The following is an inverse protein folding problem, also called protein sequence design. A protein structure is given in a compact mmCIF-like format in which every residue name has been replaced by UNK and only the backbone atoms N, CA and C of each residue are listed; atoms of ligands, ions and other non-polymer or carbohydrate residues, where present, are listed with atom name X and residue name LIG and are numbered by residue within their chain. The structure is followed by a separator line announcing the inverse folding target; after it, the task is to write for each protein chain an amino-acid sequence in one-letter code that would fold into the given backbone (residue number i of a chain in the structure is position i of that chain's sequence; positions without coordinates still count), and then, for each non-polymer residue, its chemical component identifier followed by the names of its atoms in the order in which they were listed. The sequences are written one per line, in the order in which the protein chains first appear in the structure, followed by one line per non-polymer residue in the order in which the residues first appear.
data_IF_687608413255
#
_entry.id   IF_687608413255
#
_cell.length_a   1.000
_cell.length_b   1.000
_cell.length_c   1.000
_cell.angle_alpha   90.00
_cell.angle_beta   90.00
_cell.angle_gamma   90.00
#
_symmetry.space_group_name_H-M   'P 1'
#
loop_
_entity.id
_entity.type
_entity.pdbx_description
1 polymer ?
#
# COMPACT_ATOMS: atom_id res chain seq x y z
N UNK A 1 -8.27 -21.65 -14.64
CA UNK A 1 -8.87 -20.93 -13.81
C UNK A 1 -8.72 -19.00 -14.05
N UNK A 2 -9.95 -18.31 -13.47
CA UNK A 2 -9.63 -16.74 -13.61
C UNK A 2 -8.10 -16.79 -13.64
N UNK A 3 -7.40 -16.30 -14.14
CA UNK A 3 -5.95 -15.34 -14.46
C UNK A 3 -6.52 -13.70 -13.95
N UNK A 4 -6.77 -13.87 -12.64
CA UNK A 4 -6.57 -12.42 -12.26
C UNK A 4 -5.28 -11.16 -12.40
N UNK A 5 -4.26 -12.07 -12.67
CA UNK A 5 -3.32 -11.47 -12.69
C UNK A 5 -3.19 -10.62 -14.29
N UNK A 6 -4.21 -10.75 -15.16
CA UNK A 6 -4.90 -10.19 -16.54
C UNK A 6 -5.40 -8.37 -16.28
N UNK A 7 -5.89 -7.98 -15.38
CA UNK A 7 -6.83 -7.24 -14.52
C UNK A 7 -5.74 -6.27 -14.95
N UNK A 8 -5.82 -4.49 -15.12
CA UNK A 8 -4.95 -3.59 -14.47
C UNK A 8 -5.43 -3.26 -13.20
N UNK A 9 -4.88 -2.28 -12.33
CA UNK A 9 -4.99 -2.20 -10.91
C UNK A 9 -6.33 -1.21 -10.94
N UNK A 10 -6.69 -0.43 -12.17
CA UNK A 10 -7.98 0.35 -12.30
C UNK A 10 -8.96 -0.58 -12.14
N UNK A 11 -8.94 -1.55 -13.29
CA UNK A 11 -9.88 -2.74 -13.72
C UNK A 11 -10.40 -3.42 -11.79
N UNK A 12 -9.35 -3.94 -10.98
CA UNK A 12 -9.62 -4.15 -10.64
C UNK A 12 -10.09 -3.68 -9.17
N UNK A 13 -9.90 -1.89 -9.30
CA UNK A 13 -10.33 -0.84 -7.92
C UNK A 13 -11.99 -0.92 -8.18
N UNK A 14 -12.22 -0.49 -9.72
CA UNK A 14 -13.80 -0.62 -10.32
C UNK A 14 -14.23 -1.68 -9.65
N UNK A 15 -13.74 -2.70 -9.91
CA UNK A 15 -14.69 -4.12 -9.22
C UNK A 15 -15.09 -4.08 -7.91
N UNK A 16 -13.94 -3.49 -7.25
CA UNK A 16 -14.19 -3.92 -5.34
C UNK A 16 -14.75 -2.89 -5.16
N UNK A 17 -14.76 -1.46 -5.95
CA UNK A 17 -15.68 0.07 -5.65
C UNK A 17 -17.05 -0.63 -6.01
N UNK A 18 -17.14 -1.41 -7.21
CA UNK A 18 -18.68 -1.62 -7.25
C UNK A 18 -19.42 -2.71 -6.79
N UNK A 19 -18.55 -3.32 -6.11
CA UNK A 19 -19.05 -4.67 -5.36
C UNK A 19 -19.49 -4.10 -3.64
N UNK A 20 -18.48 -2.93 -3.47
CA UNK A 20 -18.82 -2.30 -2.07
C UNK A 20 -20.03 -1.80 -1.89
N UNK A 21 -20.50 -1.58 -3.08
CA UNK A 21 -21.66 -0.15 -3.35
C UNK A 21 -23.18 -0.90 -3.40
N UNK A 22 -22.77 -2.40 -3.14
CA UNK A 22 -24.18 -3.26 -2.78
C UNK A 22 -24.09 -3.38 -0.95
N UNK A 23 -25.88 -3.10 -0.82
CA UNK A 23 -25.60 -2.92 0.69
C UNK A 23 -26.34 -4.57 1.20
N UNK A 24 -26.22 -5.47 0.49
CA UNK A 24 -26.06 -6.96 0.89
C UNK A 24 -25.30 -7.74 -0.22
N UNK A 25 -24.20 -8.51 0.36
CA UNK A 25 -23.71 -9.21 -0.62
C UNK A 25 -23.92 -10.57 -0.16
N UNK A 26 -23.69 -12.13 -1.18
CA UNK A 26 -24.70 -12.88 -0.90
C UNK A 26 -23.09 -13.96 -0.49
N UNK A 27 -22.69 -14.88 0.07
CA UNK A 27 -21.49 -15.59 0.41
C UNK A 27 -20.38 -15.72 -0.72
N UNK A 28 -21.28 -15.71 -1.80
CA UNK A 28 -20.60 -15.66 -2.72
C UNK A 28 -19.74 -15.16 -3.67
N UNK A 29 -20.44 -13.68 -3.78
CA UNK A 29 -20.14 -12.21 -3.75
C UNK A 29 -18.93 -11.97 -2.75
N UNK A 30 -19.40 -11.98 -1.65
CA UNK A 30 -17.78 -12.03 -0.60
C UNK A 30 -17.34 -12.39 -0.43
N UNK A 31 -16.70 -13.36 -1.60
CA UNK A 31 -15.78 -14.51 -1.53
C UNK A 31 -14.98 -14.13 -2.98
N UNK A 32 -15.75 -13.48 -4.24
CA UNK A 32 -15.15 -12.62 -5.06
C UNK A 32 -14.69 -11.24 -4.42
N UNK A 33 -15.39 -10.54 -3.85
CA UNK A 33 -14.70 -9.77 -3.25
C UNK A 33 -13.49 -9.55 -2.42
N UNK A 34 -13.60 -10.41 -1.54
CA UNK A 34 -12.04 -11.00 -1.06
C UNK A 34 -11.08 -11.21 -2.19
N UNK A 35 -11.39 -12.37 -2.99
CA UNK A 35 -10.49 -12.40 -4.38
C UNK A 35 -9.97 -11.12 -5.20
N UNK A 36 -10.82 -10.02 -5.37
CA UNK A 36 -10.68 -9.04 -6.01
C UNK A 36 -9.99 -7.82 -5.62
N UNK A 37 -9.73 -8.06 -3.99
CA UNK A 37 -9.27 -7.14 -2.92
C UNK A 37 -8.29 -7.52 -2.87
N UNK A 38 -7.87 -9.32 -2.86
CA UNK A 38 -6.22 -9.82 -2.71
C UNK A 38 -5.51 -9.63 -4.25
N UNK A 39 -6.61 -9.61 -5.42
CA UNK A 39 -5.57 -9.68 -6.53
C UNK A 39 -5.27 -8.10 -6.58
N UNK A 40 -5.88 -6.99 -6.19
CA UNK A 40 -5.89 -5.46 -5.88
C UNK A 40 -4.25 -5.14 -5.35
N UNK A 41 -4.23 -6.06 -4.24
CA UNK A 41 -3.48 -5.68 -3.39
C UNK A 41 -1.85 -6.32 -3.91
N UNK A 42 -2.02 -7.68 -4.62
CA UNK A 42 -0.83 -8.35 -5.13
C UNK A 42 -0.61 -6.89 -6.46
N UNK A 43 -1.06 -6.77 -7.25
CA UNK A 43 -0.66 -5.90 -8.33
C UNK A 43 -0.34 -4.19 -7.88
N UNK A 44 -0.44 -3.74 -6.76
CA UNK A 44 0.20 -2.71 -6.34
C UNK A 44 1.25 -3.06 -5.62
N UNK A 45 1.40 -4.05 -5.02
CA UNK A 45 2.84 -4.87 -4.18
C UNK A 45 3.67 -4.95 -5.38
N UNK A 46 2.89 -5.49 -6.73
CA UNK A 46 4.21 -5.45 -7.80
C UNK A 46 4.82 -4.16 -8.71
N UNK A 47 3.84 -3.66 -8.78
CA UNK A 47 4.23 -1.68 -8.93
C UNK A 47 5.11 -1.39 -8.25
N UNK A 48 4.95 -1.28 -6.38
CA UNK A 48 5.59 -0.74 -6.06
C UNK A 48 6.70 -1.50 -5.80
N UNK A 49 7.29 -2.52 -5.97
CA UNK A 49 8.56 -3.59 -5.95
C UNK A 49 9.45 -3.62 -7.37
N UNK A 50 8.75 -2.93 -8.21
CA UNK A 50 9.38 -2.60 -9.71
C UNK A 50 9.68 -0.91 -9.27
N UNK A 51 8.78 -0.21 -9.21
CA UNK A 51 9.73 1.16 -8.58
C UNK A 51 10.48 1.26 -7.77
N UNK A 52 10.84 0.40 -6.51
CA UNK A 52 11.78 0.52 -5.53
C UNK A 52 13.26 -0.47 -6.00
N UNK A 53 12.56 -1.23 -6.85
CA UNK A 53 14.48 -1.70 -7.59
C UNK A 53 14.80 -0.89 -8.66
N UNK A 54 14.04 0.04 -9.64
CA UNK A 54 14.66 1.03 -10.05
C UNK A 54 15.06 1.99 -9.71
N UNK A 55 14.74 2.44 -8.39
CA UNK A 55 15.28 3.54 -7.33
C UNK A 55 16.69 2.42 -6.34
N UNK A 56 16.77 1.36 -6.47
CA UNK A 56 17.70 1.10 -6.07
C UNK A 56 18.71 0.78 -7.19
N UNK A 57 18.57 0.45 -8.32
CA UNK A 57 19.60 0.73 -9.63
C UNK A 57 20.35 2.05 -10.07
N UNK A 58 19.21 2.91 -9.85
CA UNK A 58 19.43 4.21 -9.75
C UNK A 58 20.52 4.80 -8.29
N UNK A 59 20.39 4.29 -7.34
CA UNK A 59 20.82 4.73 -6.23
C UNK A 59 23.01 4.06 -6.37
N UNK A 60 22.84 2.84 -6.89
CA UNK A 60 23.99 1.38 -7.09
C UNK A 60 24.74 2.50 -8.33
N UNK A 61 24.25 3.17 -9.15
CA UNK A 61 24.82 3.98 -10.08
C UNK A 61 25.34 5.28 -10.17
N UNK A 62 25.04 6.02 -9.07
CA UNK A 62 25.61 7.25 -8.12
C UNK A 62 27.04 6.96 -7.79
N UNK A 63 27.62 7.69 -7.92
CA UNK A 63 29.41 8.02 -7.11
C UNK A 63 28.63 9.54 -6.06
N UNK A 64 28.31 9.40 -4.85
CA UNK A 64 27.80 10.41 -4.19
C UNK A 64 29.02 11.11 -3.26
N UNK A 65 28.79 12.59 -3.24
CA UNK A 65 30.00 13.71 -2.57
C UNK A 65 29.95 12.37 -1.11
N UNK A 66 30.92 12.81 -0.94
CA UNK A 66 31.66 12.30 1.23
C UNK A 66 30.15 12.82 2.03
N UNK A 67 29.61 13.99 1.68
CA UNK A 67 28.98 14.75 2.83
C UNK A 67 27.85 13.82 2.42
N UNK A 68 27.09 13.43 1.29
CA UNK A 68 26.20 13.02 0.57
C UNK A 68 26.43 11.24 1.08
N UNK A 69 27.28 10.43 1.13
CA UNK A 69 27.26 9.22 1.49
C UNK A 69 26.27 8.81 2.60
N UNK A 70 26.38 8.95 3.55
CA UNK A 70 25.57 8.84 4.88
C UNK A 70 23.86 8.80 4.61
N UNK A 71 23.36 9.65 3.41
CA UNK A 71 21.62 9.98 3.28
C UNK A 71 21.88 8.68 1.72
N UNK A 72 22.73 8.68 1.12
CA UNK A 72 22.38 7.16 0.07
C UNK A 72 22.46 5.73 0.64
N UNK A 73 23.61 5.82 1.70
CA UNK A 73 23.81 4.26 1.89
C UNK A 73 22.26 4.15 3.64
N UNK A 74 21.74 5.31 4.09
CA UNK A 74 20.43 4.93 4.49
C UNK A 74 19.57 4.43 3.56
N UNK A 75 19.34 5.49 2.34
CA UNK A 75 18.72 5.36 1.46
C UNK A 75 18.49 3.83 0.76
N UNK A 76 19.72 3.50 0.56
CA UNK A 76 19.93 1.77 0.10
C UNK A 76 19.45 1.13 1.21
N UNK A 77 19.64 0.92 2.37
CA UNK A 77 19.14 0.06 3.30
C UNK A 77 18.29 0.26 3.63
N UNK A 78 17.52 1.55 3.06
CA UNK A 78 15.77 1.27 3.60
C UNK A 78 14.71 0.82 2.05
N UNK A 79 15.66 0.78 1.07
CA UNK A 79 15.01 0.20 0.14
C UNK A 79 15.30 -1.03 -0.30
N UNK A 80 16.44 -1.99 0.36
CA UNK A 80 16.83 -3.00 0.41
C UNK A 80 15.58 -3.46 1.89
N UNK A 81 15.23 -3.40 2.77
CA UNK A 81 14.04 -3.57 3.61
C UNK A 81 12.98 -3.52 3.21
N UNK A 82 12.52 -2.25 2.54
CA UNK A 82 11.16 -2.06 1.98
C UNK A 82 10.40 -3.38 1.38
N UNK A 83 11.87 -3.61 0.07
CA UNK A 83 11.73 -4.91 -0.87
C UNK A 83 11.68 -6.23 0.03
N UNK A 84 12.18 -6.31 1.03
CA UNK A 84 12.25 -7.88 1.74
C UNK A 84 10.60 -7.34 2.62
N UNK A 85 10.14 -6.28 3.06
CA UNK A 85 8.60 -6.08 3.37
C UNK A 85 7.73 -6.10 2.15
N UNK A 86 7.89 -5.84 1.03
CA UNK A 86 7.04 -6.68 -0.06
C UNK A 86 7.21 -8.04 -0.27
N UNK A 87 8.27 -8.87 -0.22
CA UNK A 87 8.81 -9.95 -0.77
C UNK A 87 7.71 -11.04 0.22
N UNK A 88 8.23 -10.42 2.30
CA UNK A 88 7.46 -11.05 2.51
C UNK A 88 6.19 -11.26 2.72
N UNK A 89 5.31 -9.93 2.08
CA UNK A 89 3.97 -9.50 1.99
C UNK A 89 3.33 -10.50 0.49
N UNK A 90 4.06 -10.82 -0.46
CA UNK A 90 3.59 -11.35 -1.24
C UNK A 90 4.21 -13.39 -1.11
N UNK A 91 4.62 -13.58 -0.05
CA UNK A 91 4.81 -14.82 0.29
C UNK A 91 3.50 -15.09 1.22
N UNK A 92 2.96 -16.19 1.07
CA UNK A 92 2.08 -16.95 1.70
C UNK A 92 2.22 -17.05 3.42
N UNK A 93 1.98 -16.92 4.36
CA UNK A 93 2.41 -16.90 5.84
C UNK A 93 2.52 -18.41 6.11
N UNK A 94 1.90 -19.54 5.31
CA UNK A 94 2.33 -21.01 5.33
C UNK A 94 3.82 -21.42 5.13
N UNK A 95 4.29 -21.08 4.14
CA UNK A 95 5.78 -20.83 3.96
C UNK A 95 6.22 -20.06 4.26
N UNK A 96 6.29 -18.94 5.56
CA UNK A 96 6.92 -18.64 5.97
C UNK A 96 7.39 -19.09 7.46
N UNK A 97 8.77 -18.97 7.44
CA UNK A 97 9.04 -19.41 8.94
C UNK A 97 8.37 -18.67 9.89
N UNK A 98 8.39 -18.85 11.36
CA UNK A 98 8.22 -17.77 12.53
C UNK A 98 9.41 -16.70 12.31
N UNK A 99 10.52 -16.88 12.41
CA UNK A 99 10.99 -15.43 12.41
C UNK A 99 11.13 -14.66 10.96
N UNK A 100 10.10 -15.12 9.72
CA UNK A 100 9.99 -14.03 8.88
C UNK A 100 9.16 -13.87 9.11
N UNK A 101 7.64 -14.37 9.98
CA UNK A 101 6.15 -13.71 10.00
C UNK A 101 6.52 -12.73 11.09
N UNK A 102 7.75 -12.52 12.19
CA UNK A 102 8.23 -11.99 12.80
C UNK A 102 8.66 -10.31 12.28
N UNK A 103 9.49 -10.81 11.44
CA UNK A 103 10.16 -9.99 10.49
C UNK A 103 9.23 -9.31 9.24
N UNK A 104 8.40 -9.86 8.97
CA UNK A 104 6.85 -9.32 8.22
C UNK A 104 6.19 -8.31 8.98
N UNK A 105 6.22 -8.47 9.93
CA UNK A 105 5.15 -7.55 10.98
C UNK A 105 5.53 -6.45 11.09
N UNK A 106 7.35 -6.69 11.91
CA UNK A 106 8.09 -5.62 11.84
C UNK A 106 8.66 -4.86 10.98
N UNK A 107 8.74 -4.92 9.60
CA UNK A 107 9.00 -4.44 8.56
C UNK A 107 7.41 -3.71 8.03
N UNK A 108 6.27 -4.34 8.32
CA UNK A 108 5.45 -3.73 7.53
C UNK A 108 4.85 -2.84 8.95
N UNK A 109 5.07 -2.40 10.06
CA UNK A 109 5.45 -1.64 10.86
C UNK A 109 5.89 -0.56 10.25
N UNK A 110 7.19 -0.73 10.67
CA UNK A 110 8.47 0.37 10.18
C UNK A 110 8.01 0.87 8.81
N UNK A 111 7.94 -0.01 7.56
CA UNK A 111 6.73 0.97 6.73
C UNK A 111 5.59 1.52 6.29
N UNK A 112 5.13 1.34 7.37
CA UNK A 112 3.32 1.84 7.71
C UNK A 112 2.90 3.28 6.78
N UNK A 113 2.17 3.63 6.33
CA UNK A 113 1.85 4.22 5.52
C UNK A 113 0.69 5.59 5.98
N UNK A 114 1.71 6.66 6.27
CA UNK A 114 0.99 7.81 7.12
C UNK A 114 -0.25 8.22 6.28
N UNK A 115 -0.93 8.27 4.99
CA UNK A 115 -2.10 8.37 4.21
C UNK A 115 -3.05 7.37 4.71
N UNK A 116 -2.49 6.38 4.29
CA UNK A 116 -3.28 4.86 4.36
C UNK A 116 -4.13 4.15 5.90
N UNK A 117 -3.15 4.99 7.08
CA UNK A 117 -3.02 4.81 8.60
C UNK A 117 -4.38 4.81 8.53
N UNK A 118 -5.69 4.42 9.43
CA UNK A 118 -6.83 4.69 9.83
C UNK A 118 -6.41 5.55 10.97
N UNK A 119 -7.24 6.69 11.66
CA UNK A 119 -7.03 7.18 12.73
C UNK A 119 -7.02 5.74 14.25
N UNK A 120 -8.26 5.24 14.00
CA UNK A 120 -8.46 4.36 14.44
C UNK A 120 -7.42 3.06 15.04
N UNK A 121 -6.77 2.98 13.89
CA UNK A 121 -5.26 1.77 14.00
C UNK A 121 -4.11 3.22 14.64
N UNK A 122 -3.82 4.42 14.47
CA UNK A 122 -2.58 5.10 14.99
C UNK A 122 -2.56 5.21 16.75
N UNK A 123 -2.04 3.87 16.61
CA UNK A 123 -1.70 3.75 18.22
C UNK A 123 0.48 4.15 18.33
N UNK A 124 0.45 4.17 19.50
CA UNK A 124 2.22 4.00 19.71
C UNK A 124 2.93 3.16 18.60
N UNK A 125 2.56 2.11 18.92
CA UNK A 125 3.76 0.99 18.14
C UNK A 125 3.46 0.91 16.95
N UNK A 126 2.03 1.58 16.18
CA UNK A 126 2.28 1.72 14.87
C UNK A 126 2.69 3.03 14.16
N UNK A 127 2.97 3.76 14.93
CA UNK A 127 3.37 5.22 14.40
C UNK A 127 4.93 5.23 14.81
N UNK A 128 5.58 5.13 15.91
CA UNK A 128 6.58 5.54 16.38
C UNK A 128 8.07 4.70 15.54
N UNK A 129 7.52 3.61 14.73
CA UNK A 129 9.08 3.31 13.96
C UNK A 129 8.84 4.01 12.44
N UNK A 130 7.95 4.35 11.74
CA UNK A 130 7.96 5.01 10.91
C UNK A 130 8.53 6.46 11.12
N UNK A 131 7.73 6.95 12.02
CA UNK A 131 8.35 8.58 12.44
C UNK A 131 9.44 8.56 13.06
N UNK A 132 10.33 7.53 13.17
CA UNK A 132 11.49 7.58 13.67
C UNK A 132 12.33 7.41 12.51
N UNK A 133 11.83 6.83 11.54
CA UNK A 133 12.78 6.69 10.13
C UNK A 133 13.06 7.98 9.56
N UNK A 134 11.97 8.59 9.74
CA UNK A 134 11.53 9.80 8.82
C UNK A 134 12.59 10.73 8.94
N UNK A 135 12.55 10.68 10.95
CA UNK A 135 13.05 12.08 11.06
C UNK A 135 14.84 11.81 11.06
N UNK A 136 15.23 10.27 11.27
CA UNK A 136 16.74 9.58 10.69
C UNK A 136 16.64 10.22 9.33
N UNK A 137 16.05 10.00 8.43
CA UNK A 137 15.81 10.61 7.00
C UNK A 137 16.13 12.12 6.75
N UNK A 138 15.09 13.13 7.68
CA UNK A 138 15.20 14.44 7.95
C UNK A 138 16.88 14.91 8.38
N UNK A 139 17.15 14.25 9.45
CA UNK A 139 18.65 14.60 9.95
C UNK A 139 19.91 14.51 8.67
N UNK A 140 19.46 13.48 8.15
CA UNK A 140 20.48 12.98 6.82
C UNK A 140 20.31 13.96 5.74
N UNK A 141 19.42 14.74 5.44
CA UNK A 141 18.97 15.27 4.13
C UNK A 141 19.53 16.80 4.35
N UNK A 142 19.27 17.21 5.62
CA UNK A 142 20.36 18.38 5.45
C UNK A 142 21.48 18.13 5.40
N UNK A 143 22.31 17.08 5.31
CA UNK A 143 23.73 17.17 5.48
C UNK A 143 23.96 17.43 3.45
N UNK A 144 22.79 16.84 2.80
CA UNK A 144 23.41 16.57 1.48
C UNK A 144 23.51 17.87 0.88
N UNK A 145 24.68 17.75 -0.33
CA UNK A 145 24.94 19.26 -1.16
C UNK A 145 24.27 19.21 -2.17
N UNK A 146 24.59 17.89 -2.88
CA UNK A 146 24.17 17.29 -4.17
C UNK A 146 22.29 17.55 -4.28
N UNK A 147 21.91 18.36 -4.50
CA UNK A 147 19.84 17.85 -4.72
C UNK A 147 19.48 16.92 -5.68
N UNK A 148 20.63 16.78 -6.86
CA UNK A 148 19.89 16.02 -7.92
C UNK A 148 19.80 14.09 -7.59
N UNK A 149 20.08 13.90 -6.13
CA UNK A 149 20.44 12.69 -5.47
C UNK A 149 18.41 12.74 -5.23
N UNK A 150 17.91 13.51 -5.03
CA UNK A 150 16.65 13.56 -4.50
C UNK A 150 15.59 13.36 -5.53
N UNK A 151 16.38 14.46 -7.03
CA UNK A 151 15.31 14.39 -8.17
C UNK A 151 15.67 12.75 -8.67
N UNK A 152 16.65 12.52 -8.49
CA UNK A 152 16.83 10.85 -9.07
C UNK A 152 15.75 10.19 -8.37
N UNK A 153 15.82 10.13 -7.20
CA UNK A 153 14.61 9.13 -6.09
C UNK A 153 13.68 9.40 -6.22
N UNK A 154 12.91 10.44 -6.50
CA UNK A 154 11.76 10.97 -6.58
C UNK A 154 11.27 10.49 -8.28
N UNK A 155 12.20 10.59 -8.93
CA UNK A 155 11.65 10.27 -10.24
C UNK A 155 11.22 12.28 -11.24
N UNK A 156 11.73 12.88 -9.81
CA UNK A 156 10.65 14.17 -10.58
C UNK A 156 11.94 15.28 -9.84
N UNK A 157 11.77 16.79 -10.43
CA UNK A 157 12.83 17.76 -10.12
C UNK A 157 12.52 17.91 -8.45
N UNK A 158 13.03 17.79 -7.50
CA UNK A 158 12.90 17.85 -6.17
C UNK A 158 13.82 18.26 -5.61
N UNK A 159 13.20 20.06 -4.94
CA UNK A 159 14.62 20.50 -4.09
C UNK A 159 14.84 19.93 -2.92
N UNK A 160 16.06 20.26 -2.08
CA UNK A 160 16.14 19.71 -0.38
C UNK A 160 14.61 20.23 0.43
N UNK A 161 14.04 21.43 -0.02
CA UNK A 161 13.31 22.09 0.54
C UNK A 161 11.80 21.35 0.69
N UNK A 162 11.63 21.32 -0.69
CA UNK A 162 10.16 20.73 -0.98
C UNK A 162 10.18 18.73 -0.41
N UNK A 163 11.68 18.41 -0.55
CA UNK A 163 11.82 16.54 0.02
C UNK A 163 11.75 16.94 2.01
N UNK A 164 12.32 18.11 2.17
CA UNK A 164 11.76 18.52 3.83
C UNK A 164 10.93 18.45 4.60
N UNK A 165 9.74 19.11 3.67
CA UNK A 165 8.27 19.65 3.30
C UNK A 165 7.66 18.24 3.50
N UNK A 166 7.94 17.21 2.54
CA UNK A 166 7.40 15.99 2.46
C UNK A 166 7.63 15.05 3.61
N UNK A 167 8.57 14.87 4.08
CA UNK A 167 8.68 14.13 5.20
C UNK A 167 8.43 14.69 6.43
N UNK A 168 7.94 16.04 6.62
CA UNK A 168 6.98 17.13 7.85
C UNK A 168 6.20 16.81 7.68
N UNK A 169 5.43 16.90 6.13
CA UNK A 169 4.31 16.62 6.14
C UNK A 169 3.80 15.03 6.85
N UNK A 170 4.15 14.06 6.43
CA UNK A 170 4.08 12.75 6.72
C UNK A 170 3.94 11.90 8.36
N UNK A 171 5.22 12.99 9.17
CA UNK A 171 5.62 12.81 10.32
C UNK A 171 4.32 13.63 10.73
N UNK A 172 3.72 14.57 10.44
CA UNK A 172 2.58 15.13 11.20
C UNK A 172 1.02 14.89 11.02
N UNK A 173 1.01 14.03 9.55
CA UNK A 173 -0.02 13.50 9.64
C UNK A 173 -0.13 12.01 10.77
N UNK A 174 1.19 11.12 10.79
CA UNK A 174 1.15 10.27 11.90
C UNK A 174 0.48 11.07 13.39
N UNK A 175 1.08 12.27 13.52
CA UNK A 175 0.96 12.42 14.97
C UNK A 175 -0.34 12.86 15.25
N UNK A 176 -1.07 14.05 13.64
CA UNK A 176 -1.93 14.35 14.29
C UNK A 176 -3.48 12.98 14.06
N UNK A 177 -2.99 11.96 13.28
CA UNK A 177 -3.62 10.77 13.63
C UNK A 177 -3.91 10.60 14.78
N UNK A 178 -2.94 9.91 15.41
CA UNK A 178 -2.63 9.59 17.07
C UNK A 178 -3.37 10.54 18.22
N UNK A 179 -3.39 12.00 17.64
CA UNK A 179 -3.88 12.85 18.61
C UNK A 179 -5.36 12.91 18.84
N UNK A 180 -5.95 12.55 17.58
CA UNK A 180 -7.60 12.08 17.04
C UNK A 180 -7.46 10.57 18.03
N UNK A 181 -6.66 10.19 18.04
CA UNK A 181 -7.68 8.49 18.18
C UNK A 181 -7.15 8.99 19.66
N UNK A 182 -6.36 9.12 20.38
CA UNK A 182 -6.29 9.23 21.83
C UNK A 182 -7.77 9.82 22.08
N UNK A 183 -7.74 11.21 21.65
CA UNK A 183 -8.84 11.87 22.21
C UNK A 183 -10.36 10.89 21.34
N UNK A 184 -10.41 10.25 20.68
CA UNK A 184 -11.54 9.62 20.89
C UNK A 184 -11.43 8.31 21.72
N UNK A 185 -10.43 7.52 22.41
CA UNK A 185 -10.32 7.24 23.35
C UNK A 185 -10.77 7.62 24.54
N UNK A 186 -10.51 8.97 24.68
CA UNK A 186 -11.06 9.44 26.37
C UNK A 186 -12.58 9.97 26.09
N UNK A 187 -12.59 10.42 24.85
CA UNK A 187 -14.12 10.28 24.70
C UNK A 187 -15.14 9.21 25.11
N UNK A 188 -14.78 8.31 25.06
CA UNK A 188 -15.46 6.89 25.24
C UNK A 188 -15.26 7.01 26.51
N UNK A 189 -14.14 7.23 27.24
CA UNK A 189 -13.92 7.12 28.74
C UNK A 189 -14.75 8.05 29.65
N UNK A 190 -14.99 8.90 29.23
CA UNK A 190 -15.13 10.24 29.63
C UNK A 190 -16.61 10.68 30.29
N UNK A 191 -17.67 10.65 31.14
CA UNK A 191 -18.96 11.29 31.33
C UNK A 191 -18.92 13.08 31.72
N UNK A 192 -17.78 13.57 31.52
CA UNK A 192 -17.73 15.37 31.10
C UNK A 192 -17.93 15.47 30.38
N UNK A 193 -19.26 16.28 30.05
CA UNK A 193 -19.60 16.96 28.77
C UNK A 193 -19.19 18.17 28.31
N UNK A 194 -18.41 18.83 29.20
CA UNK A 194 -18.14 19.96 28.53
C UNK A 194 -16.56 19.83 28.08
N UNK A 195 -15.88 18.41 28.82
CA UNK A 195 -14.72 17.90 28.08
C UNK A 195 -14.85 17.20 26.73
N UNK A 196 -15.71 16.48 26.53
CA UNK A 196 -16.44 16.10 25.39
C UNK A 196 -16.53 17.31 24.24
N UNK A 197 -17.45 18.09 24.48
CA UNK A 197 -17.35 19.10 23.43
C UNK A 197 -15.92 19.74 23.55
N UNK A 198 -15.16 19.87 24.26
CA UNK A 198 -13.97 20.37 23.53
C UNK A 198 -13.08 19.80 22.63
N UNK A 199 -12.71 18.28 23.26
CA UNK A 199 -12.47 17.59 22.61
C UNK A 199 -12.97 17.09 21.00
N UNK A 200 -14.11 17.28 20.52
CA UNK A 200 -14.77 17.37 19.72
C UNK A 200 -14.44 18.68 18.66
N UNK A 201 -14.72 20.05 19.25
CA UNK A 201 -14.06 21.06 18.84
C UNK A 201 -12.23 20.90 18.47
N UNK A 202 -11.57 20.11 19.15
CA UNK A 202 -10.16 20.12 18.61
C UNK A 202 -10.03 18.61 17.51
N UNK A 203 -10.72 17.91 17.86
CA UNK A 203 -10.72 16.84 16.37
C UNK A 203 -11.43 17.11 15.19
N UNK A 204 -12.19 18.25 15.40
CA UNK A 204 -12.79 18.93 14.20
C UNK A 204 -11.23 19.80 13.64
N UNK A 205 -10.81 20.57 14.02
CA UNK A 205 -9.66 21.33 13.43
C UNK A 205 -8.42 20.56 13.39
N UNK A 206 -8.18 18.64 13.47
CA UNK A 206 -7.20 18.10 13.28
C UNK A 206 -7.99 17.23 11.94
N UNK A 207 -9.28 17.35 11.51
CA UNK A 207 -9.97 16.45 10.45
C UNK A 207 -9.24 17.47 9.73
N UNK A 208 -9.94 18.44 9.68
CA UNK A 208 -9.46 20.09 8.67
C UNK A 208 -8.22 19.85 8.43
N UNK A 209 -6.97 19.94 9.55
CA UNK A 209 -5.83 19.84 9.06
C UNK A 209 -4.84 18.65 8.40
N UNK A 210 -5.68 17.76 8.76
CA UNK A 210 -5.42 16.36 7.95
C UNK A 210 -5.69 16.50 6.48
N UNK A 211 -6.91 17.21 6.42
CA UNK A 211 -7.40 17.32 4.51
C UNK A 211 -6.58 18.48 4.08
N UNK A 212 -5.94 19.30 4.76
CA UNK A 212 -4.70 20.65 4.03
C UNK A 212 -3.51 19.40 3.95
N UNK A 213 -3.31 18.70 4.85
CA UNK A 213 -1.94 17.76 4.77
C UNK A 213 -2.22 16.46 3.39
N UNK A 214 -2.77 16.11 3.41
CA UNK A 214 -3.10 15.38 2.57
C UNK A 214 -3.08 15.91 1.22
N UNK A 215 -3.62 17.25 0.91
CA UNK A 215 -3.59 17.89 -0.21
C UNK A 215 -2.16 18.35 -0.82
N UNK A 216 -1.66 18.56 0.30
CA UNK A 216 0.03 19.01 -0.06
C UNK A 216 0.53 17.55 -0.26
N UNK A 217 0.19 16.39 -0.19
CA UNK A 217 0.93 15.19 -0.42
C UNK A 217 0.39 14.53 -2.04
N UNK A 218 -1.01 15.36 -2.63
CA UNK A 218 -1.48 15.11 -4.07
C UNK A 218 -0.65 15.72 -4.54
N UNK A 219 -0.53 14.58 -5.91
CA UNK A 219 0.67 15.13 -7.28
C UNK A 219 -0.05 15.96 -7.94
N UNK A 220 0.25 16.75 -8.53
CA UNK A 220 -0.12 18.01 -9.27
C UNK A 220 0.52 17.60 -11.21
N UNK A 221 -0.21 18.09 -11.83
CA UNK A 221 0.34 17.57 -12.77
C UNK A 221 1.70 17.04 -13.00
N UNK A 222 2.65 18.30 -13.03
CA UNK A 222 3.87 18.84 -13.57
C UNK A 222 4.59 17.48 -11.89
N UNK A 223 4.26 17.15 -11.39
CA UNK A 223 4.84 16.52 -9.75
C UNK A 223 4.38 15.03 -10.04
N UNK A 224 4.08 14.53 -10.99
CA UNK A 224 4.26 13.03 -11.29
C UNK A 224 5.89 12.53 -11.36
N UNK A 225 5.75 11.15 -10.23
CA UNK A 225 7.03 10.73 -11.11
C UNK A 225 7.43 10.03 -11.95
N UNK A 226 8.20 9.96 -12.59
CA UNK A 226 8.54 9.37 -14.08
C UNK A 226 8.53 7.95 -13.88
N UNK A 227 9.21 7.76 -12.62
CA UNK A 227 9.59 6.58 -12.34
C UNK A 227 8.57 5.26 -12.26
N UNK A 228 7.37 5.77 -11.34
CA UNK A 228 6.12 5.43 -11.69
C UNK A 228 5.29 5.45 -12.97
N UNK A 229 5.22 6.43 -13.69
CA UNK A 229 4.52 6.41 -14.66
C UNK A 229 5.20 4.84 -16.04
N UNK A 230 6.52 5.15 -15.91
CA UNK A 230 7.25 4.24 -16.67
C UNK A 230 6.86 2.74 -16.35
N UNK A 231 6.97 2.47 -14.94
CA UNK A 231 6.67 1.46 -14.31
C UNK A 231 5.16 0.88 -14.99
N UNK A 232 4.24 1.51 -14.66
CA UNK A 232 2.77 1.67 -14.54
C UNK A 232 2.32 1.30 -16.11
N UNK A 233 2.98 1.96 -17.23
CA UNK A 233 2.84 1.85 -18.61
C UNK A 233 3.29 0.48 -19.03
N UNK A 234 5.13 0.40 -17.96
CA UNK A 234 5.40 -1.36 -18.65
C UNK A 234 4.70 -2.17 -18.30
N UNK A 235 3.82 -2.86 -16.48
CA UNK A 235 3.06 -3.72 -16.11
C UNK A 235 1.95 -3.48 -17.25
N UNK A 236 0.73 -2.16 -17.41
CA UNK A 236 0.12 -2.36 -18.30
C UNK A 236 0.02 -2.96 -19.92
N UNK A 237 1.37 -2.67 -20.44
CA UNK A 237 1.98 -3.46 -21.74
C UNK A 237 2.38 -4.99 -21.55
N UNK A 238 2.77 -5.17 -20.46
CA UNK A 238 2.87 -6.76 -20.00
C UNK A 238 1.70 -7.17 -19.58
N UNK A 239 0.72 -6.75 -18.99
CA UNK A 239 -0.91 -7.58 -19.38
C UNK A 239 -1.70 -7.54 -20.50
N UNK A 240 -1.26 -6.33 -21.21
CA UNK A 240 -2.06 -6.26 -22.90
C UNK A 240 -1.28 -7.49 -23.66
N UNK A 241 0.29 -7.51 -23.51
CA UNK A 241 0.86 -8.66 -24.25
C UNK A 241 0.19 -10.04 -23.70
N UNK A 242 0.06 -10.71 -22.41
CA UNK A 242 -0.48 -11.66 -22.23
C UNK A 242 -1.51 -11.67 -22.48
N UNK A 243 -2.62 -10.75 -22.28
CA UNK A 243 -4.04 -11.21 -23.01
C UNK A 243 -4.30 -11.35 -24.11
N UNK A 244 -3.42 -10.98 -24.81
CA UNK A 244 -3.43 -11.22 -26.80
C UNK A 244 -2.40 -12.65 -26.57
N UNK A 245 -1.23 -12.83 -25.93
CA UNK A 245 -0.65 -14.43 -25.92
C UNK A 245 -1.80 -15.15 -25.82
N UNK A 246 -2.49 -15.27 -24.32
CA UNK A 246 -3.48 -16.10 -24.23
C UNK A 246 -4.80 -16.07 -25.18
N UNK A 247 -5.16 -14.89 -26.11
CA UNK A 247 -5.94 -15.15 -27.17
C UNK A 247 -5.30 -15.50 -28.35
N UNK A 248 -4.30 -15.45 -28.52
CA UNK A 248 -3.37 -16.75 -29.98
C UNK A 248 -2.97 -18.20 -28.93
N UNK A 249 -3.13 -18.38 -28.02
CA UNK A 249 -3.18 -20.02 -28.08
C UNK A 249 -4.03 -20.47 -27.64
N UNK A 250 -5.34 -19.73 -27.51
CA UNK A 250 -6.65 -20.24 -27.62
C UNK A 250 -7.78 -20.13 -28.05
N UNK A 251 -7.32 -19.22 -29.09
CA UNK A 251 -8.42 -18.76 -30.46
C UNK A 251 -9.06 -17.39 -29.92
N UNK A 252 -9.90 -16.41 -30.82
CA UNK A 252 -10.13 -15.25 -30.50
C UNK A 252 -11.11 -15.35 -28.94
N UNK A 253 -10.87 -14.44 -27.84
CA UNK A 253 -11.76 -14.49 -26.55
C UNK A 253 -12.75 -13.18 -27.30
N UNK A 254 -13.52 -12.99 -27.84
CA UNK A 254 -14.41 -11.92 -27.95
C UNK A 254 -14.37 -11.73 -26.49
N UNK A 255 -14.77 -10.77 -25.85
CA UNK A 255 -15.23 -10.17 -24.84
C UNK A 255 -16.18 -9.24 -24.67
N UNK A 256 -17.56 -10.06 -25.07
CA UNK A 256 -18.73 -9.59 -25.75
C UNK A 256 -19.38 -10.10 -24.28
N UNK A 257 -20.66 -9.40 -23.99
CA UNK A 257 -21.79 -9.84 -23.14
C UNK A 257 -22.29 -11.28 -22.57
N UNK A 258 -22.05 -12.04 -23.76
CA UNK A 258 -21.83 -13.39 -23.63
C UNK A 258 -20.62 -14.54 -22.91
N UNK A 259 -19.34 -13.42 -22.85
CA UNK A 259 -18.32 -13.85 -22.05
C UNK A 259 -18.81 -13.61 -20.23
N UNK A 260 -19.60 -12.26 -20.42
CA UNK A 260 -19.95 -12.22 -18.80
C UNK A 260 -21.34 -12.97 -18.42
N UNK A 261 -22.04 -13.45 -19.61
CA UNK A 261 -23.10 -14.32 -19.41
C UNK A 261 -22.41 -15.95 -18.88
N UNK A 262 -21.21 -16.61 -19.67
CA UNK A 262 -20.77 -17.66 -19.60
C UNK A 262 -19.83 -17.48 -18.31
N UNK A 263 -19.04 -16.48 -17.79
CA UNK A 263 -19.17 -16.27 -16.50
C UNK A 263 -19.56 -16.41 -15.40
N UNK A 264 -21.45 -16.06 -15.48
CA UNK A 264 -22.38 -16.75 -14.30
C UNK A 264 -22.49 -18.19 -14.63
N UNK A 265 -22.46 -18.77 -15.92
CA UNK A 265 -23.02 -20.29 -15.59
C UNK A 265 -21.87 -21.31 -15.52
N UNK A 266 -20.23 -21.17 -15.90
CA UNK A 266 -18.93 -21.55 -15.98
C UNK A 266 -18.60 -22.05 -14.47
N UNK A 267 -19.10 -20.73 -13.57
CA UNK A 267 -19.44 -20.93 -12.00
C UNK A 267 -20.17 -22.45 -11.38
N UNK A 268 -20.77 -22.44 -12.56
CA UNK A 268 -21.52 -24.17 -11.73
C UNK A 268 -20.43 -25.31 -12.21
N UNK A 269 -19.65 -25.48 -13.08
CA UNK A 269 -18.97 -26.75 -12.94
C UNK A 269 -17.54 -27.04 -13.17
N UNK A 270 -17.15 -26.04 -12.74
CA UNK A 270 -15.59 -26.76 -12.59
C UNK A 270 -14.95 -26.52 -11.30
N UNK A 271 -16.17 -26.81 -10.29
CA UNK A 271 -15.27 -26.81 -8.79
C UNK A 271 -14.98 -27.79 -8.22
N UNK A 272 -13.94 -29.10 -8.79
CA UNK A 272 -13.27 -30.29 -8.18
C UNK A 272 -11.93 -30.05 -8.22
N UNK A 273 -10.87 -29.77 -8.85
CA UNK A 273 -9.65 -29.85 -9.03
C UNK A 273 -8.92 -28.50 -7.94
N UNK A 274 -9.04 -27.44 -8.69
CA UNK A 274 -8.34 -26.48 -8.14
C UNK A 274 -8.78 -25.71 -7.06
N UNK A 275 -10.01 -26.01 -6.76
CA UNK A 275 -10.58 -25.49 -5.71
C UNK A 275 -9.93 -26.07 -4.41
N UNK A 276 -9.10 -26.75 -4.20
CA UNK A 276 -8.35 -27.14 -2.53
C UNK A 276 -7.40 -26.39 -2.69
N UNK A 277 -6.47 -26.04 -3.43
CA UNK A 277 -4.86 -25.02 -3.06
C UNK A 277 -5.43 -23.66 -3.09
N UNK A 278 -6.67 -23.22 -3.72
CA UNK A 278 -7.14 -21.86 -3.72
C UNK A 278 -8.08 -21.37 -2.46
N UNK A 279 -9.08 -23.05 -2.04
CA UNK A 279 -9.99 -22.60 -0.73
C UNK A 279 -8.57 -23.06 0.44
N UNK A 280 -7.94 -23.65 0.35
CA UNK A 280 -6.55 -23.70 1.63
C UNK A 280 -5.92 -22.01 1.54
N UNK A 281 -5.68 -21.79 0.61
CA UNK A 281 -4.81 -20.26 0.44
C UNK A 281 -5.96 -18.97 1.13
N UNK A 282 -7.42 -19.36 0.34
CA UNK A 282 -8.06 -18.25 0.56
C UNK A 282 -8.46 -18.53 2.41
N UNK A 283 -8.49 -19.24 2.85
CA UNK A 283 -8.96 -20.06 4.10
C UNK A 283 -7.98 -19.62 5.28
N UNK A 284 -6.82 -19.82 4.40
CA UNK A 284 -5.36 -19.56 5.38
C UNK A 284 -5.62 -17.69 5.86
N UNK A 285 -6.50 -16.95 4.37
CA UNK A 285 -6.01 -15.77 4.80
C UNK A 285 -7.28 -14.78 5.31
N UNK A 286 -8.43 -16.09 4.75
CA UNK A 286 -9.55 -15.55 6.00
C UNK A 286 -9.30 -15.63 7.85
N UNK A 287 -8.34 -16.88 7.93
CA UNK A 287 -7.76 -16.98 9.25
C UNK A 287 -6.93 -15.68 9.79
N UNK A 288 -6.54 -15.33 8.66
CA UNK A 288 -4.74 -14.38 8.96
C UNK A 288 -5.91 -12.93 9.36
N UNK A 289 -6.76 -12.75 8.20
CA UNK A 289 -7.40 -11.13 9.10
C UNK A 289 -8.33 -11.55 9.94
N UNK A 290 -8.80 -12.56 10.12
CA UNK A 290 -9.28 -12.98 11.85
C UNK A 290 -8.72 -13.19 13.06
N UNK A 291 -7.24 -13.83 13.07
CA UNK A 291 -6.27 -13.31 13.81
C UNK A 291 -5.55 -11.85 13.98
N UNK A 292 -5.55 -11.49 12.87
CA UNK A 292 -5.05 -9.78 12.88
C UNK A 292 -6.43 -9.22 13.38
N UNK A 293 -7.70 -9.38 13.42
CA UNK A 293 -8.77 -9.03 13.94
C UNK A 293 -8.56 -9.56 15.31
N UNK A 294 -8.23 -10.48 15.90
CA UNK A 294 -8.18 -10.89 16.97
C UNK A 294 -7.30 -10.46 18.15
N UNK A 295 -5.77 -10.04 17.52
CA UNK A 295 -4.80 -9.81 18.01
C UNK A 295 -4.93 -8.03 18.17
N UNK A 296 -5.92 -7.92 17.13
CA UNK A 296 -5.77 -6.24 17.58
C UNK A 296 -7.27 -5.90 18.38
N UNK A 297 -8.29 -7.25 19.59
CA UNK A 297 -8.67 -7.31 20.59
C UNK A 297 -8.36 -7.48 21.69
N UNK A 298 -7.14 -8.05 21.76
CA UNK A 298 -6.32 -8.87 22.99
C UNK A 298 -5.58 -7.08 23.59
#
# INVERSE_FOLDING_TARGET
MKDLSLFSSSELKELVDAAKSKPTLSEKERRELGTFRYALKLNMLEASQKELQVRQKLLEQIQPLASDQPFVDFKKQSLTQELRSIELQLTPNFKLSEDDKALKERLKSQFEDSVALPVSKALPGAIQLPIRQLRTELGLVDQIQDDNILTLLKGRPTTKRDYVEELQTYISIFQLKYQINNRNQQMSQSSDEAAIREMKVANAKGFSELKRLYEKLQPTNDSQSQIAQTVSKQLQERKVIKKAQLQQSQGPVKLNTDFMRQLSSSLNRSQLANKKALMERARSDEREEQEERRQAQR
#
